data_IF_950398774331
#
_entry.id   IF_950398774331
#
_cell.length_a   1.000
_cell.length_b   1.000
_cell.length_c   1.000
_cell.angle_alpha   90.00
_cell.angle_beta   90.00
_cell.angle_gamma   90.00
#
_symmetry.space_group_name_H-M   'P 1'
#
loop_
_entity.id
_entity.type
_entity.pdbx_description
1 polymer ?
#
# COMPACT_ATOMS: atom_id res chain seq x y z
N UNK A 1 -31.42 21.74 25.05
CA UNK A 1 -30.06 20.91 24.31
C UNK A 1 -29.32 22.13 23.64
N UNK A 2 -28.67 22.72 24.12
CA UNK A 2 -27.44 23.64 23.81
C UNK A 2 -26.83 22.71 23.03
N UNK A 3 -26.10 23.91 21.85
CA UNK A 3 -26.03 23.59 20.35
C UNK A 3 -24.86 22.59 20.08
N UNK A 4 -24.87 21.26 20.61
CA UNK A 4 -24.01 20.56 19.80
C UNK A 4 -23.32 20.21 18.28
N UNK A 5 -24.34 20.94 17.65
CA UNK A 5 -23.92 20.88 16.45
C UNK A 5 -23.32 21.93 15.97
N UNK A 6 -23.16 23.24 16.83
CA UNK A 6 -22.56 24.46 16.97
C UNK A 6 -20.94 23.63 17.40
N UNK A 7 -20.99 23.30 18.83
CA UNK A 7 -19.66 22.84 19.31
C UNK A 7 -18.60 21.96 18.27
N UNK A 8 -19.50 20.94 17.48
CA UNK A 8 -19.05 20.18 16.33
C UNK A 8 -17.90 20.92 15.42
N UNK A 9 -18.58 22.44 14.89
CA UNK A 9 -18.88 22.77 14.36
C UNK A 9 -17.15 23.96 14.66
N UNK A 10 -17.39 24.11 16.04
CA UNK A 10 -16.34 25.32 16.82
C UNK A 10 -15.44 24.20 16.43
N UNK A 11 -15.48 22.62 16.60
CA UNK A 11 -13.97 22.19 17.24
C UNK A 11 -13.28 21.91 15.80
N UNK A 12 -13.52 21.71 14.84
CA UNK A 12 -13.30 20.89 13.56
C UNK A 12 -12.81 22.22 12.80
N UNK A 13 -13.56 23.94 12.82
CA UNK A 13 -13.05 25.07 12.48
C UNK A 13 -11.56 25.20 13.09
N UNK A 14 -11.79 25.08 14.63
CA UNK A 14 -10.52 25.04 15.47
C UNK A 14 -8.87 24.21 14.53
N UNK A 15 -9.59 22.86 14.63
CA UNK A 15 -8.50 21.96 13.89
C UNK A 15 -8.51 22.70 12.70
N UNK A 16 -9.19 22.68 11.94
CA UNK A 16 -8.51 23.37 10.38
C UNK A 16 -8.08 24.36 10.84
N UNK A 17 -8.21 25.14 11.13
CA UNK A 17 -7.17 26.26 11.56
C UNK A 17 -6.14 26.34 11.73
N UNK A 18 -5.75 25.20 12.11
CA UNK A 18 -4.62 25.14 12.60
C UNK A 18 -3.68 24.60 11.42
N UNK A 19 -3.74 24.47 9.90
CA UNK A 19 -3.19 24.39 8.84
C UNK A 19 -2.03 23.03 8.93
N UNK A 20 -1.33 23.03 8.17
CA UNK A 20 -0.41 22.19 7.87
C UNK A 20 0.26 21.37 9.08
N UNK A 21 0.12 22.09 10.18
CA UNK A 21 0.64 22.01 11.36
C UNK A 21 0.46 20.85 12.05
N UNK A 22 0.76 19.80 12.29
CA UNK A 22 0.72 18.50 13.12
C UNK A 22 0.48 18.89 14.49
N UNK A 23 1.46 19.12 15.20
CA UNK A 23 1.79 19.74 16.61
C UNK A 23 0.43 20.40 16.99
N UNK A 24 0.34 21.73 16.22
CA UNK A 24 -0.54 22.64 16.30
C UNK A 24 -1.79 21.98 16.57
N UNK A 25 -2.23 20.47 15.42
CA UNK A 25 -3.39 19.95 15.44
C UNK A 25 -3.72 18.98 16.75
N UNK A 26 -2.62 18.05 17.05
CA UNK A 26 -2.49 17.67 18.01
C UNK A 26 -3.30 18.14 19.20
N UNK A 27 -2.20 19.51 19.34
CA UNK A 27 -3.02 20.31 20.58
C UNK A 27 -4.21 21.15 20.47
N UNK A 28 -5.09 21.62 19.25
CA UNK A 28 -6.11 22.00 18.71
C UNK A 28 -7.48 20.58 19.62
N UNK A 29 -7.11 19.68 19.23
CA UNK A 29 -7.74 18.02 20.07
C UNK A 29 -7.41 17.55 21.41
N UNK A 30 -6.61 18.23 21.87
CA UNK A 30 -5.94 17.82 23.23
C UNK A 30 -5.11 16.87 23.36
N UNK A 31 -4.51 16.16 22.47
CA UNK A 31 -3.57 15.16 22.04
C UNK A 31 -2.53 15.27 22.89
N UNK A 32 -2.09 14.55 24.14
CA UNK A 32 -0.41 14.98 24.46
C UNK A 32 0.27 14.47 23.79
N UNK A 33 1.74 14.49 23.39
CA UNK A 33 2.41 13.44 23.57
C UNK A 33 2.74 12.23 24.10
N UNK A 34 2.58 11.91 25.18
CA UNK A 34 2.54 10.57 25.50
C UNK A 34 1.59 9.81 25.04
N UNK A 35 0.36 10.32 24.68
CA UNK A 35 -1.20 9.44 24.36
C UNK A 35 -0.27 9.05 22.60
N UNK A 36 0.27 10.52 21.95
CA UNK A 36 0.07 10.04 20.39
C UNK A 36 1.68 9.37 20.53
N UNK A 37 2.82 9.03 21.40
CA UNK A 37 3.96 7.77 21.13
C UNK A 37 2.99 6.11 21.78
N UNK A 38 2.34 6.63 22.44
CA UNK A 38 2.12 4.87 22.91
C UNK A 38 0.80 4.08 21.49
N UNK A 39 1.13 5.35 20.62
CA UNK A 39 0.22 4.65 19.60
C UNK A 39 1.27 4.07 18.51
N UNK A 40 2.48 4.35 18.69
CA UNK A 40 3.86 3.47 17.85
C UNK A 40 3.57 2.32 17.52
N UNK A 41 3.88 1.44 18.78
CA UNK A 41 3.62 0.37 18.42
C UNK A 41 1.89 -0.25 18.49
N UNK A 42 1.60 0.27 18.74
CA UNK A 42 -0.49 -0.34 18.06
C UNK A 42 -0.03 -0.18 16.86
N UNK A 43 0.42 0.82 15.86
CA UNK A 43 0.69 1.73 14.64
C UNK A 43 1.29 -0.40 13.62
N UNK A 44 3.42 -0.07 15.00
CA UNK A 44 3.65 -0.95 13.85
C UNK A 44 3.17 -2.46 13.76
N UNK A 45 2.37 -2.62 14.88
CA UNK A 45 1.69 -4.25 15.18
C UNK A 45 0.56 -4.13 14.42
N UNK A 46 0.21 -3.60 13.28
CA UNK A 46 -0.76 -3.84 12.82
C UNK A 46 -0.32 -4.20 11.43
N UNK A 47 0.12 -5.52 10.98
CA UNK A 47 0.75 -6.19 9.87
C UNK A 47 -0.14 -6.57 8.90
N UNK A 48 -1.35 -7.11 9.06
CA UNK A 48 -1.73 -7.73 8.00
C UNK A 48 -3.11 -6.80 7.44
N UNK A 49 -3.73 -5.76 7.44
CA UNK A 49 -3.47 -4.23 6.87
C UNK A 49 -3.10 -3.57 7.35
N UNK A 50 -2.06 -2.96 7.85
CA UNK A 50 -1.60 -1.61 8.36
C UNK A 50 -2.35 -0.53 9.11
N UNK A 51 -2.35 0.85 8.32
CA UNK A 51 -3.13 1.93 8.60
C UNK A 51 -5.25 1.52 8.45
N UNK A 52 -5.44 0.69 8.05
CA UNK A 52 -6.98 -0.09 8.35
C UNK A 52 -6.71 -0.46 8.62
N UNK A 53 -6.68 -1.93 9.89
CA UNK A 53 -6.15 -2.79 10.54
C UNK A 53 -6.32 -1.90 12.14
N UNK A 54 -5.25 -0.95 12.49
CA UNK A 54 -5.07 0.03 13.04
C UNK A 54 -6.28 0.78 13.80
N UNK A 55 -6.78 2.06 12.38
CA UNK A 55 -8.64 2.54 13.00
C UNK A 55 -9.45 1.68 12.86
N UNK A 56 -9.43 0.31 12.27
CA UNK A 56 -10.69 -0.35 12.70
C UNK A 56 -10.24 -0.70 14.04
N UNK A 57 -9.10 -1.40 14.96
CA UNK A 57 -8.99 -1.90 15.87
C UNK A 57 -9.18 -0.99 17.11
N UNK A 58 -8.83 0.72 16.99
CA UNK A 58 -8.83 1.44 17.81
C UNK A 58 -10.39 2.49 17.70
N UNK A 59 -11.33 2.20 17.15
CA UNK A 59 -12.59 2.40 16.28
C UNK A 59 -13.61 1.29 17.47
N UNK A 60 -12.99 0.50 16.79
CA UNK A 60 -13.80 -0.85 18.06
C UNK A 60 -13.53 -1.08 19.29
N UNK A 61 -12.57 -0.86 20.26
CA UNK A 61 -12.24 -0.22 21.47
C UNK A 61 -12.96 0.90 21.54
N UNK A 62 -12.91 2.25 21.04
CA UNK A 62 -13.64 3.47 21.40
C UNK A 62 -15.41 3.17 21.59
N UNK A 63 -15.80 2.51 19.86
CA UNK A 63 -17.37 2.48 20.32
C UNK A 63 -17.67 1.55 20.65
N UNK A 64 -16.85 0.52 21.46
CA UNK A 64 -17.56 -0.48 22.73
C UNK A 64 -17.60 0.24 23.66
N UNK A 65 -16.34 0.71 24.36
CA UNK A 65 -16.37 1.68 25.43
C UNK A 65 -17.59 3.00 25.42
N UNK A 66 -18.13 2.94 23.73
CA UNK A 66 -19.64 3.88 24.24
C UNK A 66 -20.76 2.96 24.50
N UNK A 67 -20.39 1.97 23.79
CA UNK A 67 -21.83 1.42 23.73
C UNK A 67 -22.26 1.15 25.09
N UNK A 68 -21.44 0.89 26.01
CA UNK A 68 -21.75 0.89 27.72
C UNK A 68 -22.56 1.92 28.40
N UNK A 69 -22.67 2.69 27.24
CA UNK A 69 -24.09 3.98 27.90
C UNK A 69 -25.15 3.07 27.68
N UNK A 70 -25.25 2.33 26.75
CA UNK A 70 -26.73 1.41 26.67
C UNK A 70 -26.78 0.64 28.33
N UNK A 71 -26.31 0.41 28.83
CA UNK A 71 -26.41 -0.60 30.48
C UNK A 71 -25.80 0.70 31.27
N UNK A 72 -24.85 0.96 31.42
CA UNK A 72 -24.60 2.05 32.92
C UNK A 72 -24.18 3.25 32.11
N UNK A 73 -24.09 4.00 33.38
CA UNK A 73 -23.77 5.80 33.42
C UNK A 73 -22.48 5.75 33.20
N UNK A 74 -21.79 6.26 32.03
CA UNK A 74 -20.16 6.88 31.85
C UNK A 74 -19.72 7.47 32.61
N UNK A 75 -18.63 7.73 33.43
CA UNK A 75 -17.99 8.67 34.18
C UNK A 75 -16.62 9.49 33.54
N UNK A 76 -16.84 10.40 33.93
CA UNK A 76 -16.15 11.75 33.13
C UNK A 76 -14.43 10.82 32.85
N UNK A 77 -13.98 10.07 33.43
CA UNK A 77 -12.72 9.08 32.98
C UNK A 77 -12.91 8.20 31.84
N UNK A 78 -14.03 7.75 31.95
CA UNK A 78 -14.28 6.61 30.64
C UNK A 78 -14.63 7.42 29.04
N UNK A 79 -15.26 8.45 29.47
CA UNK A 79 -15.45 9.64 28.89
C UNK A 79 -14.41 10.34 27.86
N UNK A 80 -13.58 10.43 28.89
CA UNK A 80 -12.55 11.00 28.34
C UNK A 80 -11.44 10.36 27.36
N UNK A 81 -11.30 8.98 27.75
CA UNK A 81 -10.63 7.94 26.95
C UNK A 81 -11.52 7.77 25.61
N UNK A 82 -12.92 7.80 25.52
CA UNK A 82 -13.27 7.48 24.47
C UNK A 82 -13.23 8.78 23.78
N UNK A 83 -13.25 9.93 23.61
CA UNK A 83 -12.94 11.28 23.18
C UNK A 83 -11.69 11.15 22.78
N UNK A 84 -10.59 10.46 23.49
CA UNK A 84 -8.61 10.58 23.15
C UNK A 84 -8.71 9.50 22.12
N UNK A 85 -9.30 8.56 22.17
CA UNK A 85 -9.62 7.45 21.14
C UNK A 85 -10.19 8.08 19.88
N UNK A 86 -11.22 8.93 19.67
CA UNK A 86 -11.33 9.35 18.37
C UNK A 86 -10.68 10.61 17.81
N UNK A 87 -10.32 11.69 18.91
CA UNK A 87 -8.83 12.69 18.86
C UNK A 87 -7.69 11.93 18.39
N UNK A 88 -7.21 10.49 18.04
CA UNK A 88 -6.50 9.55 17.79
C UNK A 88 -6.41 9.45 16.60
N UNK A 89 -7.97 8.66 15.82
CA UNK A 89 -8.83 8.41 14.89
C UNK A 89 -8.48 9.48 13.63
N UNK A 90 -9.09 11.34 14.40
CA UNK A 90 -8.56 12.34 13.34
C UNK A 90 -7.72 12.78 13.22
N UNK A 91 -6.33 12.35 14.08
CA UNK A 91 -5.16 12.83 13.74
C UNK A 91 -4.67 11.94 12.69
N UNK A 92 -4.76 10.81 12.41
CA UNK A 92 -3.87 9.61 11.84
C UNK A 92 -4.38 10.03 10.83
N UNK A 93 -6.11 10.09 10.50
CA UNK A 93 -6.60 10.35 8.77
C UNK A 93 -6.11 11.76 8.46
N UNK A 94 -6.18 12.76 9.17
CA UNK A 94 -5.20 14.05 8.64
C UNK A 94 -3.90 13.83 8.41
N UNK A 95 -2.91 12.83 9.32
CA UNK A 95 -2.11 12.46 8.28
C UNK A 95 -1.79 12.06 7.27
N UNK A 96 -3.01 11.21 7.23
CA UNK A 96 -2.90 10.45 5.85
C UNK A 96 -3.81 11.76 4.83
N UNK A 97 -4.36 12.39 4.98
CA UNK A 97 -4.97 13.17 3.80
C UNK A 97 -3.86 14.00 3.56
N UNK A 98 -3.40 15.04 4.47
CA UNK A 98 -1.90 15.01 3.75
C UNK A 98 -0.54 14.71 3.44
N UNK A 99 -0.37 13.12 3.29
CA UNK A 99 0.63 12.71 2.30
C UNK A 99 -0.54 12.47 0.98
N UNK A 100 -2.15 12.46 1.25
CA UNK A 100 -2.23 12.08 0.03
C UNK A 100 -2.78 13.64 -0.86
N UNK A 101 -2.50 15.04 0.11
CA UNK A 101 -2.47 16.16 -0.66
C UNK A 101 -1.28 16.34 -1.21
N UNK A 102 0.12 16.27 -0.91
CA UNK A 102 1.65 16.19 -1.29
C UNK A 102 1.60 17.35 0.15
N UNK A 103 0.95 18.26 1.02
CA UNK A 103 1.14 18.41 2.32
C UNK A 103 2.74 17.96 2.91
N UNK A 104 2.52 16.46 3.26
CA UNK A 104 3.57 15.84 3.85
C UNK A 104 4.38 15.42 3.00
N UNK A 105 5.53 15.60 2.74
CA UNK A 105 6.54 15.07 1.69
C UNK A 105 6.48 13.50 2.19
N UNK A 106 6.07 12.29 1.89
CA UNK A 106 6.75 10.84 1.89
C UNK A 106 8.24 10.70 1.67
N UNK A 107 9.29 10.68 2.45
CA UNK A 107 10.33 10.63 2.17
C UNK A 107 10.63 9.02 1.35
N UNK A 108 11.16 8.82 0.57
CA UNK A 108 11.58 7.11 0.34
C UNK A 108 12.22 7.03 1.32
N UNK A 109 12.27 5.49 1.49
CA UNK A 109 13.17 4.89 3.18
C UNK A 109 14.57 5.37 2.06
N UNK A 110 15.46 5.45 2.89
CA UNK A 110 16.78 5.34 2.57
C UNK A 110 17.38 3.74 2.64
N UNK A 111 17.83 4.13 1.25
CA UNK A 111 17.60 2.40 0.24
C UNK A 111 17.89 1.36 1.72
N UNK A 112 17.16 0.87 2.36
CA UNK A 112 17.23 -0.46 2.68
C UNK A 112 18.19 -0.84 1.86
N UNK A 113 19.51 -1.57 1.60
CA UNK A 113 20.00 -2.07 1.24
C UNK A 113 19.37 -3.81 1.31
N UNK A 114 18.30 -3.83 0.20
CA UNK A 114 18.04 -4.98 0.39
C UNK A 114 19.17 -5.68 -0.94
N UNK A 115 19.77 -6.19 0.02
CA UNK A 115 20.85 -7.49 0.11
C UNK A 115 20.30 -8.06 -1.73
N UNK A 116 21.08 -8.01 -2.56
CA UNK A 116 20.62 -7.91 -3.79
C UNK A 116 20.29 -9.70 -4.13
N UNK A 117 19.21 -10.17 -4.24
CA UNK A 117 18.41 -11.09 -4.54
C UNK A 117 19.65 -11.36 -5.86
N UNK A 118 20.37 -12.42 -5.17
CA UNK A 118 21.61 -12.77 -6.17
C UNK A 118 20.36 -13.99 -7.11
N UNK A 119 20.10 -13.08 -8.15
CA UNK A 119 19.71 -13.97 -9.28
C UNK A 119 20.86 -14.93 -9.34
N UNK A 120 21.15 -16.06 -9.40
CA UNK A 120 21.83 -17.13 -9.36
C UNK A 120 22.15 -17.25 -11.23
N UNK A 121 22.96 -16.45 -11.87
CA UNK A 121 23.17 -17.11 -13.19
C UNK A 121 23.14 -18.39 -13.55
N UNK A 122 23.56 -19.10 -12.94
CA UNK A 122 23.20 -20.58 -13.46
C UNK A 122 21.57 -20.95 -13.11
N UNK A 123 20.60 -20.55 -12.94
CA UNK A 123 19.23 -20.98 -12.93
C UNK A 123 19.41 -21.39 -14.54
N UNK A 124 19.10 -22.86 -14.91
CA UNK A 124 18.56 -23.76 -16.68
C UNK A 124 17.30 -22.88 -16.46
N UNK A 125 16.94 -21.43 -16.81
CA UNK A 125 15.77 -21.15 -17.62
C UNK A 125 15.44 -22.27 -18.54
N UNK A 126 14.78 -22.88 -18.85
CA UNK A 126 14.16 -23.67 -19.96
C UNK A 126 13.75 -22.41 -21.38
N UNK A 127 14.45 -23.06 -22.38
CA UNK A 127 13.87 -21.96 -23.38
C UNK A 127 12.53 -21.58 -23.68
N UNK A 128 11.99 -22.77 -23.79
CA UNK A 128 10.46 -23.26 -24.12
C UNK A 128 9.81 -21.99 -22.84
N UNK A 129 10.08 -22.13 -21.89
CA UNK A 129 9.81 -20.63 -20.49
C UNK A 129 10.27 -19.32 -20.95
N UNK A 130 10.95 -19.11 -21.39
CA UNK A 130 11.02 -17.57 -21.83
C UNK A 130 10.79 -17.65 -23.31
N UNK A 131 10.16 -18.05 -24.17
CA UNK A 131 9.45 -17.96 -25.31
C UNK A 131 8.17 -17.74 -24.76
N UNK A 132 7.64 -18.87 -24.16
CA UNK A 132 6.18 -18.64 -24.05
C UNK A 132 6.18 -17.02 -22.95
N UNK A 133 6.86 -16.84 -22.40
CA UNK A 133 6.73 -15.47 -21.62
C UNK A 133 7.11 -14.32 -22.52
N UNK A 134 7.91 -14.18 -23.38
CA UNK A 134 7.81 -12.77 -24.21
C UNK A 134 6.89 -13.35 -25.48
N UNK A 135 6.10 -13.98 -25.18
CA UNK A 135 4.95 -14.32 -26.14
C UNK A 135 3.75 -13.67 -25.77
N UNK A 136 3.89 -13.68 -24.28
CA UNK A 136 2.62 -13.34 -23.46
C UNK A 136 2.65 -12.12 -23.30
N UNK A 137 3.83 -11.26 -22.90
CA UNK A 137 4.27 -9.81 -22.83
C UNK A 137 4.21 -9.10 -24.13
N UNK A 138 4.66 -9.59 -25.33
CA UNK A 138 4.28 -9.02 -26.42
C UNK A 138 2.43 -9.11 -26.98
N UNK A 139 1.90 -9.69 -26.39
CA UNK A 139 0.32 -9.80 -26.78
C UNK A 139 -0.02 -8.84 -25.74
N UNK A 140 0.50 -8.72 -24.58
CA UNK A 140 -0.13 -7.63 -23.84
C UNK A 140 0.36 -5.70 -24.01
N UNK A 141 1.48 -6.13 -24.43
CA UNK A 141 2.13 -4.95 -25.13
C UNK A 141 2.88 -5.00 -26.25
N UNK A 142 2.03 -4.43 -27.39
CA UNK A 142 2.59 -5.45 -28.66
C UNK A 142 4.06 -3.80 -29.03
N UNK A 143 4.49 -3.10 -28.03
CA UNK A 143 5.39 -1.79 -28.28
C UNK A 143 7.09 -2.59 -27.50
N UNK A 144 6.64 -3.85 -26.85
CA UNK A 144 8.03 -4.39 -26.56
C UNK A 144 8.43 -5.46 -27.98
N UNK A 145 7.84 -5.90 -28.97
CA UNK A 145 8.19 -6.11 -30.38
C UNK A 145 9.20 -4.89 -30.79
N UNK A 146 9.42 -4.02 -30.51
CA UNK A 146 10.30 -3.33 -31.19
C UNK A 146 11.39 -3.19 -30.62
N UNK A 147 11.36 -3.53 -28.77
CA UNK A 147 13.36 -3.75 -27.79
C UNK A 147 14.11 -4.40 -28.97
N UNK A 148 15.44 -4.78 -29.05
CA UNK A 148 16.07 -5.22 -29.70
C UNK A 148 16.45 -6.87 -29.26
N UNK A 149 16.46 -7.09 -27.47
CA UNK A 149 16.38 -8.20 -26.92
C UNK A 149 15.32 -9.13 -27.26
N UNK A 150 14.12 -8.13 -27.51
CA UNK A 150 13.02 -8.98 -27.92
C UNK A 150 12.81 -9.96 -29.36
N UNK A 151 13.41 -8.49 -30.31
CA UNK A 151 13.76 -9.06 -31.74
C UNK A 151 15.02 -9.98 -31.79
N UNK A 152 15.96 -10.50 -31.34
CA UNK A 152 17.16 -11.00 -31.02
C UNK A 152 16.64 -12.40 -30.59
N UNK A 153 15.37 -12.46 -29.53
CA UNK A 153 14.77 -13.46 -29.15
C UNK A 153 13.90 -14.19 -30.20
N UNK A 154 12.89 -13.68 -30.90
CA UNK A 154 12.72 -14.11 -31.94
C UNK A 154 13.32 -14.58 -33.25
N UNK A 155 13.89 -13.54 -33.78
CA UNK A 155 14.76 -14.12 -34.37
C UNK A 155 15.80 -15.79 -34.41
N UNK A 156 16.26 -15.82 -32.98
CA UNK A 156 16.51 -17.29 -32.67
C UNK A 156 15.96 -18.20 -32.69
N UNK A 157 14.89 -17.98 -31.77
CA UNK A 157 13.48 -19.19 -32.64
C UNK A 157 13.01 -19.34 -33.73
N UNK A 158 13.12 -18.09 -34.99
CA UNK A 158 13.04 -18.10 -36.45
C UNK A 158 14.18 -19.13 -36.78
N UNK A 159 15.26 -19.09 -36.41
CA UNK A 159 16.47 -19.82 -36.80
C UNK A 159 16.69 -21.26 -36.06
N UNK A 160 16.39 -21.41 -35.16
CA UNK A 160 15.84 -22.98 -34.66
C UNK A 160 14.93 -23.14 -35.43
N UNK A 161 13.94 -22.81 -35.54
CA UNK A 161 13.08 -23.79 -36.23
C UNK A 161 13.80 -24.20 -37.88
N UNK A 162 14.68 -23.49 -38.58
CA UNK A 162 14.63 -23.55 -39.71
C UNK A 162 15.79 -24.84 -39.43
N UNK A 163 16.42 -24.63 -38.37
CA UNK A 163 17.54 -25.53 -38.32
C UNK A 163 16.89 -27.01 -38.43
N UNK A 164 15.77 -27.15 -37.64
CA UNK A 164 15.06 -28.32 -37.38
C UNK A 164 14.45 -29.01 -38.47
N UNK A 165 13.46 -28.14 -39.33
CA UNK A 165 13.43 -28.38 -40.89
C UNK A 165 14.81 -29.10 -41.13
N UNK A 166 15.82 -28.89 -41.82
CA UNK A 166 17.28 -29.03 -42.04
C UNK A 166 17.88 -30.05 -41.78
N UNK A 167 17.66 -30.36 -40.28
CA UNK A 167 18.14 -31.71 -39.77
C UNK A 167 16.64 -32.69 -40.15
N UNK A 168 15.64 -32.22 -40.64
CA UNK A 168 14.82 -33.67 -40.87
C UNK A 168 14.74 -34.03 -42.76
N UNK A 169 15.06 -32.81 -42.91
CA UNK A 169 15.09 -33.09 -44.43
C UNK A 169 16.57 -33.95 -44.75
N UNK A 170 17.62 -33.17 -44.13
CA UNK A 170 18.94 -34.09 -44.20
C UNK A 170 18.94 -35.53 -43.77
N UNK A 171 18.11 -35.82 -42.51
CA UNK A 171 18.35 -36.85 -41.54
C UNK A 171 17.48 -37.91 -42.51
N UNK A 172 16.43 -37.91 -42.74
CA UNK A 172 15.46 -38.19 -43.90
C UNK A 172 16.06 -38.73 -45.00
N UNK A 173 17.44 -38.18 -45.50
CA UNK A 173 18.12 -38.06 -47.01
C UNK A 173 19.33 -39.39 -46.41
N UNK A 174 19.71 -39.97 -45.09
CA UNK A 174 21.05 -40.05 -44.59
C UNK A 174 20.73 -40.99 -44.32
N UNK A 175 21.81 -42.31 -44.31
CA UNK A 175 21.75 -43.77 -44.02
C UNK A 175 22.54 -43.53 -42.42
N UNK A 176 21.34 -44.41 -41.92
CA UNK A 176 21.48 -44.40 -40.76
C UNK A 176 22.95 -44.19 -39.57
N UNK A 177 24.08 -44.73 -39.93
CA UNK A 177 25.76 -44.88 -39.67
C UNK A 177 26.00 -43.54 -39.84
N UNK A 178 25.49 -42.74 -40.64
CA UNK A 178 25.93 -41.27 -41.16
C UNK A 178 24.96 -40.12 -40.31
N UNK A 179 24.59 -40.74 -39.45
CA UNK A 179 23.47 -39.49 -38.87
C UNK A 179 24.09 -38.88 -37.37
N UNK A 180 25.05 -40.09 -37.35
CA UNK A 180 25.71 -39.37 -35.81
C UNK A 180 26.72 -37.85 -35.53
N UNK A 181 27.37 -37.66 -36.94
CA UNK A 181 28.00 -36.23 -37.13
C UNK A 181 27.15 -35.28 -37.17
N UNK A 182 25.70 -35.47 -37.62
CA UNK A 182 24.82 -34.50 -38.38
C UNK A 182 24.07 -33.87 -36.81
N UNK A 183 23.77 -35.30 -35.83
CA UNK A 183 23.41 -34.51 -35.26
C UNK A 183 24.00 -33.86 -34.06
N UNK A 184 25.64 -34.67 -34.00
CA UNK A 184 26.07 -33.61 -32.97
C UNK A 184 26.73 -32.13 -33.60
N UNK A 185 26.88 -31.79 -35.15
CA UNK A 185 26.66 -30.77 -35.17
C UNK A 185 25.22 -29.72 -35.57
N UNK A 186 24.26 -30.21 -35.28
CA UNK A 186 23.49 -29.52 -35.30
C UNK A 186 22.96 -29.56 -33.28
N UNK A 187 23.00 -30.13 -32.55
CA UNK A 187 23.17 -30.27 -31.32
C UNK A 187 24.10 -28.67 -31.29
N UNK A 188 25.22 -28.51 -31.37
CA UNK A 188 26.52 -27.30 -31.31
C UNK A 188 25.72 -26.25 -31.80
N UNK A 189 24.93 -26.40 -32.82
CA UNK A 189 24.07 -24.97 -33.57
C UNK A 189 23.08 -24.87 -32.54
N UNK A 190 22.41 -25.62 -32.44
CA UNK A 190 21.06 -25.46 -30.83
C UNK A 190 21.42 -24.75 -29.82
N UNK A 191 22.67 -25.36 -29.25
CA UNK A 191 23.15 -25.24 -28.10
C UNK A 191 23.73 -23.23 -28.13
N UNK A 192 24.29 -22.84 -29.32
CA UNK A 192 24.86 -21.45 -29.29
C UNK A 192 23.37 -20.89 -29.75
N UNK A 193 22.42 -21.11 -30.48
CA UNK A 193 20.72 -20.00 -30.38
C UNK A 193 20.36 -20.10 -28.78
N UNK A 194 20.52 -20.96 -28.24
CA UNK A 194 20.42 -21.14 -26.86
C UNK A 194 20.68 -20.01 -25.83
N UNK A 195 22.03 -20.52 -25.85
CA UNK A 195 22.59 -19.34 -25.28
C UNK A 195 22.69 -18.26 -25.34
N UNK A 196 22.69 -17.48 -26.79
CA UNK A 196 21.56 -16.17 -27.70
C UNK A 196 20.33 -16.18 -27.18
N UNK A 197 19.77 -16.38 -26.75
CA UNK A 197 18.19 -16.39 -26.27
C UNK A 197 18.54 -16.35 -24.90
N UNK A 198 19.26 -17.24 -24.11
CA UNK A 198 19.09 -17.04 -22.85
C UNK A 198 19.73 -15.38 -22.16
N UNK A 199 21.24 -15.50 -23.06
CA UNK A 199 21.46 -14.22 -22.89
C UNK A 199 20.57 -12.86 -23.35
N UNK A 200 19.80 -12.57 -24.39
CA UNK A 200 19.27 -11.34 -24.59
C UNK A 200 17.90 -11.24 -23.88
N UNK A 201 17.46 -12.73 -23.12
CA UNK A 201 16.19 -12.42 -21.70
C UNK A 201 16.81 -12.13 -21.03
N UNK A 202 18.66 -12.60 -20.05
CA UNK A 202 18.90 -11.51 -19.01
C UNK A 202 19.20 -9.96 -19.03
N UNK A 203 19.69 -10.03 -20.41
CA UNK A 203 19.87 -8.67 -20.51
C UNK A 203 18.79 -7.85 -20.72
N UNK A 204 17.62 -8.42 -21.16
CA UNK A 204 16.17 -7.92 -21.19
C UNK A 204 15.58 -7.58 -19.60
N UNK A 205 16.25 -8.53 -18.65
CA UNK A 205 15.49 -8.70 -17.64
C UNK A 205 16.59 -7.82 -16.46
N UNK A 206 17.81 -7.53 -16.83
CA UNK A 206 18.72 -6.70 -16.71
C UNK A 206 18.37 -5.29 -16.76
N UNK A 207 17.98 -4.93 -18.05
CA UNK A 207 17.44 -3.32 -18.34
C UNK A 207 16.04 -3.14 -17.90
N UNK A 208 15.21 -4.40 -17.54
CA UNK A 208 13.72 -3.90 -16.72
C UNK A 208 14.64 -3.80 -15.52
N UNK A 209 15.06 -4.35 -14.79
CA UNK A 209 15.83 -3.99 -13.45
C UNK A 209 16.69 -2.87 -13.55
N UNK A 210 17.42 -2.06 -14.33
CA UNK A 210 18.11 -0.82 -14.57
C UNK A 210 17.21 0.29 -14.95
N UNK A 211 16.08 -0.08 -15.41
CA UNK A 211 15.11 1.08 -15.70
C UNK A 211 14.08 1.07 -14.54
N UNK A 212 13.88 0.13 -13.47
CA UNK A 212 13.66 -0.18 -12.46
C UNK A 212 14.15 0.99 -11.76
N UNK A 213 15.57 0.84 -11.91
CA UNK A 213 16.71 1.19 -10.76
C UNK A 213 16.37 3.47 -10.56
N UNK A 214 15.57 3.86 -11.34
CA UNK A 214 15.17 5.13 -11.04
C UNK A 214 14.86 4.94 -9.66
N UNK A 215 15.40 5.39 -8.82
CA UNK A 215 15.28 5.03 -6.85
C UNK A 215 14.06 4.17 -6.52
N UNK A 216 13.65 3.50 -5.85
CA UNK A 216 12.06 2.94 -5.74
C UNK A 216 11.54 3.78 -4.70
N UNK A 217 10.58 4.60 -5.47
CA UNK A 217 9.81 5.72 -5.32
C UNK A 217 8.52 5.31 -4.56
N UNK A 218 8.67 6.08 -3.57
CA UNK A 218 7.72 5.15 -2.25
C UNK A 218 6.19 4.52 -2.72
N UNK A 219 5.39 4.02 -2.82
CA UNK A 219 4.30 2.89 -3.30
C UNK A 219 3.08 4.16 -3.10
N UNK A 220 3.09 5.00 -1.69
CA UNK A 220 2.52 6.15 -2.04
C UNK A 220 2.70 7.74 -3.17
N UNK A 221 3.68 7.52 -3.62
CA UNK A 221 4.75 8.09 -4.34
C UNK A 221 4.14 7.64 -6.01
N UNK A 222 3.71 6.38 -6.50
CA UNK A 222 3.55 5.28 -7.46
C UNK A 222 2.01 6.04 -7.82
N UNK A 223 1.53 5.79 -6.74
CA UNK A 223 0.05 5.83 -7.18
C UNK A 223 -0.71 6.70 -7.24
N UNK A 224 -1.77 6.81 -7.82
CA UNK A 224 -2.85 8.55 -7.90
C UNK A 224 -3.58 8.81 -5.98
N UNK A 225 -2.85 8.54 -5.09
CA UNK A 225 -3.42 8.23 -3.60
C UNK A 225 -4.20 9.68 -3.19
N UNK A 226 -4.14 11.21 -4.17
CA UNK A 226 -4.81 12.09 -3.67
C UNK A 226 -6.11 12.47 -4.00
N UNK A 227 -6.71 10.97 -4.97
CA UNK A 227 -8.29 10.58 -4.49
C UNK A 227 -8.64 10.56 -3.60
N UNK A 228 -7.87 9.80 -2.60
CA UNK A 228 -8.16 9.54 -1.38
C UNK A 228 -8.33 10.75 -0.11
N UNK A 229 -7.91 11.48 -0.58
CA UNK A 229 -7.92 13.06 -0.16
C UNK A 229 -9.45 13.30 1.12
N UNK A 230 -10.30 13.69 -0.24
CA UNK A 230 -12.07 13.61 0.56
C UNK A 230 -12.07 12.11 1.06
N UNK A 231 -12.07 11.03 1.32
CA UNK A 231 -11.91 10.25 2.21
C UNK A 231 -11.88 10.11 3.34
N UNK A 232 -10.29 10.65 3.32
CA UNK A 232 -9.50 10.56 4.73
C UNK A 232 -10.27 12.06 5.57
N UNK A 233 -10.50 13.33 5.16
CA UNK A 233 -11.22 14.03 5.42
C UNK A 233 -12.92 13.81 5.84
N UNK A 234 -13.68 12.72 5.39
CA UNK A 234 -14.68 11.94 5.98
C UNK A 234 -14.41 11.47 6.89
N UNK A 235 -13.53 10.27 7.21
CA UNK A 235 -13.06 9.77 8.30
C UNK A 235 -12.74 10.57 9.41
N UNK A 236 -11.88 11.81 9.54
CA UNK A 236 -11.59 12.74 10.62
C UNK A 236 -12.52 13.78 10.85
N UNK A 237 -13.61 13.82 10.22
CA UNK A 237 -14.99 14.63 10.63
C UNK A 237 -16.19 13.77 11.55
N UNK A 238 -15.89 12.76 10.91
CA UNK A 238 -16.78 11.59 11.55
C UNK A 238 -16.45 10.99 13.14
N UNK A 239 -15.07 11.23 13.09
CA UNK A 239 -14.60 10.04 14.01
C UNK A 239 -14.41 12.10 15.73
N UNK A 240 -14.18 13.42 14.63
CA UNK A 240 -14.50 14.40 15.72
C UNK A 240 -15.97 14.94 15.94
N UNK A 241 -16.86 14.22 15.53
CA UNK A 241 -17.97 14.70 15.66
C UNK A 241 -18.31 13.87 16.80
N UNK A 242 -17.97 12.31 16.67
CA UNK A 242 -18.24 11.50 18.05
C UNK A 242 -17.27 12.46 19.36
N UNK A 243 -16.09 12.41 19.25
CA UNK A 243 -15.48 13.23 20.18
C UNK A 243 -16.08 14.22 20.43
N UNK A 244 -16.51 15.24 19.94
CA UNK A 244 -17.49 16.71 20.21
C UNK A 244 -18.75 16.28 20.83
N UNK A 245 -19.55 15.36 20.59
CA UNK A 245 -20.32 14.88 21.70
C UNK A 245 -19.99 13.96 22.61
N UNK A 246 -19.06 13.12 22.72
CA UNK A 246 -18.67 12.70 24.00
C UNK A 246 -18.00 14.07 24.65
N UNK A 247 -17.42 14.82 24.34
CA UNK A 247 -16.69 15.94 25.21
C UNK A 247 -18.21 16.41 25.80
N UNK A 248 -19.04 16.91 24.99
CA UNK A 248 -20.24 17.79 25.45
C UNK A 248 -21.01 16.93 26.26
N UNK A 249 -21.34 15.52 26.41
CA UNK A 249 -21.72 14.87 27.20
C UNK A 249 -21.28 14.86 28.51
N UNK A 250 -19.94 15.11 28.94
CA UNK A 250 -19.06 14.96 29.31
C UNK A 250 -19.08 16.10 30.47
N UNK A 251 -18.95 17.70 29.89
CA UNK A 251 -19.02 18.88 30.05
C UNK A 251 -20.49 18.94 30.79
N UNK A 252 -21.82 18.95 30.10
CA UNK A 252 -22.92 19.29 30.46
C UNK A 252 -23.80 18.43 31.70
N UNK A 253 -22.70 17.13 31.87
CA UNK A 253 -22.95 15.82 32.84
C UNK A 253 -24.87 15.55 32.85
N UNK A 254 -25.22 15.48 33.75
CA UNK A 254 -26.66 15.07 33.85
C UNK A 254 -27.35 15.00 32.41
N UNK A 255 -28.31 13.58 32.03
CA UNK A 255 -29.32 14.23 31.36
C UNK A 255 -28.42 13.36 30.08
N UNK A 256 -27.26 13.16 29.65
CA UNK A 256 -26.85 12.85 28.55
C UNK A 256 -26.72 11.47 27.91
N UNK A 257 -27.19 10.39 28.48
CA UNK A 257 -27.43 9.17 28.30
C UNK A 257 -27.38 8.96 26.50
N UNK A 258 -28.59 9.54 26.28
CA UNK A 258 -29.24 9.45 25.10
C UNK A 258 -28.62 9.80 23.88
N UNK A 259 -28.10 11.37 24.15
CA UNK A 259 -26.55 11.45 23.13
C UNK A 259 -25.59 10.65 23.01
N UNK A 260 -25.22 9.82 24.19
CA UNK A 260 -24.36 8.99 23.90
C UNK A 260 -24.74 7.89 23.46
N UNK A 261 -25.81 7.48 23.72
CA UNK A 261 -26.57 6.05 22.46
C UNK A 261 -26.68 6.17 21.33
N UNK A 262 -27.19 7.75 21.03
CA UNK A 262 -27.25 8.01 19.36
C UNK A 262 -25.68 7.79 19.32
N UNK A 263 -24.49 8.47 19.73
CA UNK A 263 -23.41 8.24 19.26
C UNK A 263 -22.54 7.40 18.56
N UNK A 264 -23.31 5.89 19.59
CA UNK A 264 -22.62 4.81 19.66
C UNK A 264 -23.40 4.30 18.57
N UNK A 265 -24.36 4.58 17.62
CA UNK A 265 -24.99 4.07 16.45
C UNK A 265 -24.15 4.34 15.07
N UNK A 266 -23.05 5.48 15.31
CA UNK A 266 -22.27 6.00 14.34
C UNK A 266 -21.41 4.99 14.00
N UNK A 267 -21.25 3.52 14.78
CA UNK A 267 -19.98 2.74 14.77
C UNK A 267 -20.41 1.50 13.56
N UNK A 268 -21.10 1.34 13.08
CA UNK A 268 -21.20 0.77 11.43
C UNK A 268 -20.71 1.46 10.42
N UNK A 269 -21.42 2.50 10.53
CA UNK A 269 -21.20 3.99 9.35
C UNK A 269 -19.67 4.40 9.65
N UNK A 270 -19.15 4.55 10.44
CA UNK A 270 -17.72 4.42 10.62
C UNK A 270 -16.62 3.52 10.10
N UNK A 271 -17.50 2.14 10.68
CA UNK A 271 -16.14 0.97 10.27
C UNK A 271 -16.28 0.91 8.77
N UNK A 272 -17.49 1.05 8.06
CA UNK A 272 -17.62 1.03 6.39
C UNK A 272 -16.74 1.93 5.91
N UNK A 273 -16.69 3.31 6.29
CA UNK A 273 -15.47 4.12 6.22
C UNK A 273 -14.03 3.51 5.93
N UNK A 274 -13.53 3.00 7.26
CA UNK A 274 -12.43 2.30 7.04
C UNK A 274 -12.20 1.17 6.09
N UNK A 275 -13.50 0.13 5.90
CA UNK A 275 -13.06 -0.67 5.46
C UNK A 275 -13.58 -0.35 3.50
N UNK A 276 -14.27 0.82 3.01
CA UNK A 276 -14.11 1.78 1.89
C UNK A 276 -12.82 1.86 1.85
N UNK A 277 -12.17 2.28 2.38
CA UNK A 277 -10.51 2.56 2.65
C UNK A 277 -9.66 1.58 1.73
N UNK A 278 -9.90 0.45 2.05
CA UNK A 278 -8.82 -0.82 1.66
C UNK A 278 -9.39 -1.25 0.57
N UNK A 279 -10.50 -1.35 -0.38
CA UNK A 279 -11.46 -1.03 -1.36
C UNK A 279 -11.03 -0.02 -2.53
N UNK A 280 -10.65 0.87 -1.52
CA UNK A 280 -10.30 2.21 -3.08
C UNK A 280 -8.36 1.56 -3.31
N UNK A 281 -8.19 1.03 -2.04
CA UNK A 281 -6.51 1.19 -2.16
C UNK A 281 -5.86 -0.10 -3.34
N UNK A 282 -7.24 -1.40 -3.48
CA UNK A 282 -7.41 -1.83 -4.47
C UNK A 282 -7.67 -1.24 -5.42
N UNK A 283 -8.86 -0.77 -5.55
CA UNK A 283 -9.06 0.20 -7.38
C UNK A 283 -8.15 0.64 -7.26
N UNK A 284 -7.41 1.49 -6.99
CA UNK A 284 -6.02 2.23 -7.49
C UNK A 284 -4.89 1.57 -7.58
N UNK A 285 -4.64 -0.15 -6.89
CA UNK A 285 -3.33 -0.89 -7.27
C UNK A 285 -3.70 -2.31 -8.14
N UNK A 286 -5.09 -2.58 -8.44
CA UNK A 286 -5.50 -3.20 -9.18
C UNK A 286 -5.17 -5.03 -8.01
N UNK A 287 -4.69 -5.25 -7.13
CA UNK A 287 -4.55 -6.09 -6.77
C UNK A 287 -4.58 -6.21 -5.42
N UNK A 288 -4.75 -7.42 -4.39
CA UNK A 288 -4.99 -7.01 -2.70
C UNK A 288 -3.65 -6.76 -2.16
N UNK A 289 -2.34 -7.58 -3.16
CA UNK A 289 -1.09 -6.95 -2.60
C UNK A 289 -0.70 -5.79 -2.44
N UNK A 290 -0.96 -5.11 -3.86
CA UNK A 290 -0.30 -3.68 -4.04
C UNK A 290 -1.34 -2.73 -2.56
N UNK A 291 -2.52 -3.35 -2.42
CA UNK A 291 -3.40 -3.08 -1.60
C UNK A 291 -3.05 -2.60 -0.05
N UNK A 292 -2.70 -3.81 0.53
CA UNK A 292 -1.95 -4.46 1.96
C UNK A 292 -0.32 -3.57 1.70
N UNK A 293 0.62 -3.29 0.71
CA UNK A 293 1.71 -2.67 0.67
C UNK A 293 1.54 -1.00 0.86
N UNK A 294 0.30 -0.48 0.42
CA UNK A 294 -0.40 0.66 0.17
C UNK A 294 -0.35 0.82 1.73
N UNK A 295 -1.53 0.46 2.62
CA UNK A 295 -1.62 0.44 3.89
C UNK A 295 -0.66 0.31 4.81
N UNK A 296 0.09 -0.85 4.89
CA UNK A 296 1.18 -0.85 5.41
C UNK A 296 2.31 0.38 5.03
N UNK A 297 2.38 0.85 3.90
CA UNK A 297 3.59 2.29 3.60
C UNK A 297 2.70 3.28 4.70
N UNK A 298 0.81 3.55 4.86
CA UNK A 298 0.68 4.52 5.42
C UNK A 298 0.87 4.20 7.00
N UNK A 299 0.68 3.39 7.58
CA UNK A 299 1.27 3.15 8.80
C UNK A 299 2.48 3.40 9.32
N UNK A 300 3.68 3.29 8.02
CA UNK A 300 4.87 3.58 8.45
C UNK A 300 5.33 4.58 8.95
N UNK A 301 4.52 5.37 7.41
CA UNK A 301 4.23 6.91 7.40
C UNK A 301 3.90 7.86 8.31
N UNK A 302 2.93 7.26 9.24
CA UNK A 302 2.01 7.32 10.47
C UNK A 302 3.07 7.86 11.18
N UNK A 303 3.56 6.51 11.70
CA UNK A 303 4.53 5.94 12.87
C UNK A 303 5.83 7.43 12.70
N UNK A 304 6.53 7.03 11.61
CA UNK A 304 7.95 7.69 11.40
C UNK A 304 7.19 9.35 11.97
N UNK A 305 6.25 10.24 11.46
CA UNK A 305 5.51 11.03 11.82
C UNK A 305 5.09 11.76 13.08
N UNK A 306 4.62 10.56 14.14
CA UNK A 306 4.51 10.15 15.35
C UNK A 306 5.92 10.59 15.82
N UNK A 307 6.65 9.66 15.80
CA UNK A 307 8.60 9.28 16.49
C UNK A 307 8.79 10.77 16.14
N UNK A 308 9.06 11.55 15.29
CA UNK A 308 9.52 13.20 14.65
C UNK A 308 8.81 14.10 15.40
N UNK A 309 7.59 13.94 15.73
CA UNK A 309 6.55 15.26 16.69
C UNK A 309 7.21 14.74 18.32
N UNK A 310 7.62 13.55 18.51
CA UNK A 310 7.62 13.27 19.79
C UNK A 310 9.51 13.30 20.20
N UNK A 311 10.26 13.48 19.12
CA UNK A 311 11.61 13.22 19.07
C UNK A 311 12.27 14.85 19.45
N UNK A 312 11.40 15.89 18.97
CA UNK A 312 11.72 17.18 19.12
C UNK A 312 12.04 18.22 20.36
N UNK A 313 12.00 17.06 21.07
CA UNK A 313 12.03 17.77 22.75
C UNK A 313 12.99 17.04 23.43
#
# INVERSE_FOLDING_TARGET
>A
MADASGRVRGDWTQFESAGANLEKRADAIGLSREALQAEIEPIELAAERGCVEYKRRVADEAFRLLDDARYRSLNAQQMGRIAERFAILSYVNTVQRYIATGDIRVRAPAAQTEEPVVIDPDREIDVKSIIADIQTRVKEDAALRNRQQVKNILLGLTRYNREMEQLKEVTARTPQDKRGPIVANFRRTTDEIFAAIRKNYADMEREDAEASRAAPRHILQRIPIDTLSGHYLKQARQAMEVRSGVLHARDEGYGTREALIALSEHHDAYIKLVEEEFARYREMGGTDRVAFEIALSFAAEIRKRIERETEVY
#
